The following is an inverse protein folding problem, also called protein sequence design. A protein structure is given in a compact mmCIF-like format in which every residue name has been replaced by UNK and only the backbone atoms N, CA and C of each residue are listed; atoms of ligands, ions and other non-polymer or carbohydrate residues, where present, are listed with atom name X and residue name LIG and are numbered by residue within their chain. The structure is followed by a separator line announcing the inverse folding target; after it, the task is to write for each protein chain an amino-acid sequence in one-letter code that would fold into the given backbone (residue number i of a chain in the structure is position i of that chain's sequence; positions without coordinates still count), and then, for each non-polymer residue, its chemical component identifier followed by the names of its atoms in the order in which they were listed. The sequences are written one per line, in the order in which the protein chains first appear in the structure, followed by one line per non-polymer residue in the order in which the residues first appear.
data_IF_732538758521
#
_entry.id   IF_732538758521
#
_cell.length_a   1.000
_cell.length_b   1.000
_cell.length_c   1.000
_cell.angle_alpha   90.00
_cell.angle_beta   90.00
_cell.angle_gamma   90.00
#
_symmetry.space_group_name_H-M   'P 1'
#
loop_
_entity.id
_entity.type
_entity.pdbx_description
1 polymer ?
#
# COMPACT_ATOMS: atom_id res chain seq x y z
N UNK A 1 -28.28 -37.38 35.79
CA UNK A 1 -28.17 -36.15 35.17
C UNK A 1 -26.69 -36.16 34.32
N UNK A 2 -26.99 -36.41 32.52
CA UNK A 2 -26.15 -36.57 31.67
C UNK A 2 -25.52 -35.30 31.79
N UNK A 3 -24.59 -35.00 31.73
CA UNK A 3 -23.63 -33.48 31.78
C UNK A 3 -23.68 -33.47 30.09
N UNK A 4 -23.86 -32.89 29.03
CA UNK A 4 -23.68 -32.51 27.82
C UNK A 4 -22.12 -31.94 27.92
N UNK A 5 -21.00 -32.83 27.15
CA UNK A 5 -19.58 -31.76 27.51
C UNK A 5 -19.83 -30.75 25.33
N UNK A 6 -20.12 -29.80 25.41
CA UNK A 6 -20.64 -29.01 24.55
C UNK A 6 -18.81 -29.12 24.35
N UNK A 7 -18.18 -29.69 22.54
CA UNK A 7 -17.08 -29.24 22.10
C UNK A 7 -17.03 -28.04 21.57
N UNK A 8 -16.55 -27.01 22.17
CA UNK A 8 -16.52 -25.38 21.01
C UNK A 8 -14.88 -25.82 19.97
N UNK A 9 -15.33 -26.77 19.00
CA UNK A 9 -14.56 -25.96 17.84
C UNK A 9 -14.29 -24.85 17.68
N UNK A 10 -12.80 -24.30 18.06
CA UNK A 10 -11.66 -23.45 18.11
C UNK A 10 -11.40 -23.18 16.89
N UNK A 11 -12.06 -22.73 15.92
CA UNK A 11 -11.41 -22.64 14.25
C UNK A 11 -11.20 -21.72 14.44
N UNK A 12 -9.34 -21.86 14.33
CA UNK A 12 -8.37 -21.20 14.19
C UNK A 12 -8.01 -20.32 13.00
N UNK A 13 -8.62 -18.82 12.88
CA UNK A 13 -8.53 -18.43 11.78
C UNK A 13 -6.99 -17.79 12.00
N UNK A 14 -6.37 -18.44 10.93
CA UNK A 14 -4.92 -17.87 10.69
C UNK A 14 -4.86 -16.74 10.34
N UNK A 15 -5.00 -15.16 11.19
CA UNK A 15 -4.88 -14.32 10.99
C UNK A 15 -3.69 -13.78 10.36
N UNK A 16 -3.99 -13.38 8.84
CA UNK A 16 -3.26 -13.21 7.76
C UNK A 16 -2.28 -12.06 7.83
N UNK A 17 -0.98 -12.00 8.36
CA UNK A 17 -0.31 -10.59 8.66
C UNK A 17 -0.46 -10.29 7.58
N UNK A 18 -1.21 -9.40 7.16
CA UNK A 18 -1.13 -8.20 5.84
C UNK A 18 -2.68 -8.77 5.26
N UNK A 19 -3.05 -7.40 4.41
CA UNK A 19 -3.97 -7.64 3.55
C UNK A 19 -3.63 -7.99 2.55
N UNK A 20 -3.32 -9.17 2.18
CA UNK A 20 -2.86 -9.91 0.46
C UNK A 20 -3.46 -10.96 0.33
N UNK A 21 -4.12 -10.79 -0.92
CA UNK A 21 -5.01 -12.24 -1.45
C UNK A 21 -3.76 -13.09 -1.50
N UNK A 22 -4.19 -14.48 -1.28
CA UNK A 22 -4.07 -15.60 -1.19
C UNK A 22 -3.80 -16.58 -2.25
N UNK A 23 -2.70 -16.27 -2.66
CA UNK A 23 -2.36 -17.37 -4.17
C UNK A 23 -2.04 -18.37 -3.65
N UNK A 24 -2.14 -19.48 -2.71
CA UNK A 24 -2.14 -20.62 -2.58
C UNK A 24 -3.25 -21.43 -2.49
N UNK A 25 -3.73 -20.77 -1.19
CA UNK A 25 -5.74 -21.62 -1.09
C UNK A 25 -6.69 -20.56 -1.00
N UNK A 26 -6.54 -19.28 -1.69
CA UNK A 26 -7.28 -17.96 -2.08
C UNK A 26 -8.36 -18.80 -2.99
N UNK A 27 -9.81 -18.14 -3.29
CA UNK A 27 -10.51 -17.92 -4.74
C UNK A 27 -9.58 -18.00 -5.84
N UNK A 28 -8.44 -17.26 -5.34
CA UNK A 28 -7.91 -17.02 -7.07
C UNK A 28 -6.41 -17.83 -7.41
N UNK A 29 -6.46 -18.57 -6.20
CA UNK A 29 -5.16 -19.71 -6.38
C UNK A 29 -4.47 -20.05 -7.68
N UNK A 30 -5.81 -20.86 -7.91
CA UNK A 30 -5.70 -21.86 -9.78
C UNK A 30 -5.59 -20.79 -10.82
N UNK A 31 -5.85 -19.26 -10.92
CA UNK A 31 -6.30 -18.46 -12.08
C UNK A 31 -4.79 -17.70 -12.49
N UNK A 32 -4.12 -17.45 -13.85
CA UNK A 32 -3.57 -16.39 -14.52
C UNK A 32 -2.98 -15.49 -13.27
N UNK A 33 -4.05 -14.74 -12.79
CA UNK A 33 -3.46 -13.74 -11.48
C UNK A 33 -2.52 -14.30 -10.61
N UNK A 34 -2.79 -15.52 -10.52
CA UNK A 34 -1.20 -16.11 -9.32
C UNK A 34 -0.64 -17.06 -9.98
N UNK A 35 -0.25 -17.15 -11.28
CA UNK A 35 0.37 -17.25 -12.30
C UNK A 35 2.10 -16.65 -12.17
N UNK A 36 2.88 -16.51 -11.43
CA UNK A 36 4.20 -15.97 -11.88
C UNK A 36 5.03 -15.78 -13.20
N UNK A 37 4.61 -16.78 -13.96
CA UNK A 37 5.37 -17.33 -15.49
C UNK A 37 4.66 -16.05 -15.92
N UNK A 38 3.42 -15.71 -16.54
CA UNK A 38 3.00 -14.35 -16.74
C UNK A 38 3.10 -13.42 -16.61
N UNK A 39 3.15 -12.08 -17.35
CA UNK A 39 3.55 -10.77 -17.42
C UNK A 39 2.26 -9.76 -16.07
N UNK A 40 2.86 -8.93 -15.45
CA UNK A 40 1.70 -8.47 -14.55
C UNK A 40 0.61 -7.70 -15.43
N UNK A 41 0.49 -7.55 -16.72
CA UNK A 41 -0.44 -7.21 -17.21
C UNK A 41 -0.98 -8.06 -17.48
N UNK A 42 -1.06 -9.44 -18.10
CA UNK A 42 -1.53 -10.66 -18.41
C UNK A 42 -2.39 -10.87 -16.88
N UNK A 43 -1.62 -11.29 -15.84
CA UNK A 43 -2.35 -11.20 -14.94
C UNK A 43 -3.08 -10.08 -13.94
N UNK A 44 -3.30 -8.88 -14.22
CA UNK A 44 -4.15 -7.97 -13.88
C UNK A 44 -5.17 -7.96 -15.06
N UNK A 45 -4.52 -8.20 -16.30
CA UNK A 45 -6.45 -7.89 -16.99
C UNK A 45 -6.99 -9.49 -16.52
N UNK A 46 -6.58 -10.66 -16.36
CA UNK A 46 -7.00 -11.95 -15.89
C UNK A 46 -8.03 -11.19 -14.79
N UNK A 47 -7.68 -10.75 -13.55
CA UNK A 47 -7.87 -9.99 -12.52
C UNK A 47 -9.21 -9.19 -12.72
N UNK A 48 -9.34 -8.21 -13.59
CA UNK A 48 -10.35 -7.40 -14.10
C UNK A 48 -11.48 -7.72 -14.74
N UNK A 49 -10.99 -9.09 -15.74
CA UNK A 49 -11.93 -10.01 -16.40
C UNK A 49 -12.96 -10.48 -15.29
N UNK A 50 -12.35 -11.35 -14.33
CA UNK A 50 -13.41 -11.48 -13.16
C UNK A 50 -14.09 -10.84 -12.27
N UNK A 51 -14.00 -9.67 -12.58
CA UNK A 51 -15.11 -8.77 -11.72
C UNK A 51 -16.37 -8.44 -12.50
N UNK A 52 -17.28 -8.64 -12.10
CA UNK A 52 -18.65 -7.90 -12.16
C UNK A 52 -18.27 -6.39 -12.81
N UNK A 53 -19.22 -5.86 -13.51
CA UNK A 53 -19.21 -4.11 -13.87
C UNK A 53 -19.04 -2.98 -12.52
N UNK A 54 -20.11 -3.43 -11.96
CA UNK A 54 -20.13 -2.80 -10.18
C UNK A 54 -19.19 -3.24 -9.29
N UNK A 55 -18.14 -4.57 -9.47
CA UNK A 55 -17.18 -4.76 -8.46
C UNK A 55 -16.06 -4.04 -8.98
N UNK A 56 -16.01 -3.76 -10.68
CA UNK A 56 -14.91 -2.65 -11.50
C UNK A 56 -15.13 -1.20 -10.83
N UNK A 57 -16.49 -1.07 -10.53
CA UNK A 57 -16.62 0.67 -10.33
C UNK A 57 -16.49 0.98 -9.01
N UNK A 58 -15.97 -0.20 -8.00
CA UNK A 58 -15.82 0.07 -6.77
C UNK A 58 -13.79 0.00 -6.52
N UNK A 59 -13.63 0.08 -7.82
CA UNK A 59 -12.08 0.07 -7.94
C UNK A 59 -11.53 1.40 -8.60
N UNK A 60 -12.49 1.95 -9.45
CA UNK A 60 -12.11 3.86 -9.96
C UNK A 60 -11.64 5.07 -9.03
N UNK A 61 -12.09 4.19 -7.47
CA UNK A 61 -11.75 5.52 -6.70
C UNK A 61 -10.09 4.42 -5.47
N UNK A 62 -9.82 5.80 -4.98
CA UNK A 62 -8.72 5.61 -4.04
C UNK A 62 -8.68 4.39 -2.67
N UNK A 63 -10.01 4.43 -2.33
CA UNK A 63 -10.57 3.92 -1.43
C UNK A 63 -11.15 2.41 -2.00
N UNK A 64 -10.26 1.86 -2.73
CA UNK A 64 -10.95 0.40 -3.83
C UNK A 64 -11.35 -0.71 -2.90
N UNK A 65 -12.71 -0.74 -2.70
CA UNK A 65 -13.43 -1.67 -2.02
C UNK A 65 -12.87 -2.74 -2.04
N UNK A 66 -12.91 -3.81 -1.04
CA UNK A 66 -12.88 -5.83 -1.33
C UNK A 66 -13.87 -6.16 -1.98
N UNK A 67 -13.08 -7.20 -2.49
CA UNK A 67 -14.04 -8.04 -3.30
C UNK A 67 -14.45 -9.60 -2.56
N UNK A 68 -15.06 -9.61 -1.42
CA UNK A 68 -15.16 -10.64 -0.95
C UNK A 68 -15.63 -11.98 -1.93
N UNK A 69 -16.04 -12.40 -2.39
CA UNK A 69 -16.24 -13.36 -3.95
C UNK A 69 -14.60 -13.68 -4.36
N UNK A 70 -13.72 -13.05 -4.66
CA UNK A 70 -12.42 -13.54 -5.47
C UNK A 70 -11.06 -13.34 -4.22
N UNK A 71 -11.95 -13.19 -3.15
CA UNK A 71 -10.81 -12.57 -1.60
C UNK A 71 -9.98 -12.07 -1.60
N UNK A 72 -10.07 -11.06 -2.73
CA UNK A 72 -9.56 -9.87 -3.15
C UNK A 72 -9.48 -8.31 -1.63
N UNK A 73 -8.32 -8.63 -0.87
CA UNK A 73 -8.81 -7.37 0.45
C UNK A 73 -8.76 -5.93 -0.43
N UNK A 74 -9.66 -5.19 0.27
CA UNK A 74 -9.35 -3.55 0.40
C UNK A 74 -8.27 -3.14 0.03
N UNK A 75 -8.42 -1.92 -0.74
CA UNK A 75 -6.77 -1.34 -1.12
C UNK A 75 -6.81 0.00 -1.15
N UNK A 76 -6.36 0.75 -0.40
CA UNK A 76 -5.87 1.97 -0.33
C UNK A 76 -4.73 2.67 -1.09
N UNK A 77 -4.79 3.19 -2.07
CA UNK A 77 -4.24 3.78 -3.29
C UNK A 77 -3.28 5.06 -2.50
N UNK A 78 -4.19 5.83 -1.43
CA UNK A 78 -3.48 7.14 -0.83
C UNK A 78 -2.44 6.54 0.24
N UNK A 79 -1.28 6.77 -0.19
CA UNK A 79 0.00 6.75 0.60
C UNK A 79 0.71 7.94 0.63
N UNK A 80 1.60 8.73 1.47
CA UNK A 80 2.07 9.35 1.69
C UNK A 80 3.40 9.47 2.08
N UNK A 81 4.30 9.71 1.28
CA UNK A 81 5.94 9.33 1.75
C UNK A 81 6.84 10.63 1.27
N UNK A 82 6.29 12.22 1.59
CA UNK A 82 7.47 12.91 0.40
C UNK A 82 8.81 13.73 1.10
N UNK A 83 9.08 13.14 1.99
CA UNK A 83 10.46 12.89 2.45
C UNK A 83 10.41 12.57 3.92
N UNK A 84 9.90 11.13 3.90
CA UNK A 84 9.30 10.10 5.33
C UNK A 84 7.44 9.78 5.16
N UNK A 85 7.61 8.41 5.78
CA UNK A 85 6.21 8.20 5.47
C UNK A 85 5.14 8.82 6.19
N UNK A 86 4.06 9.65 5.65
CA UNK A 86 3.46 10.22 6.56
C UNK A 86 1.82 9.46 6.83
N UNK A 87 1.50 10.01 7.60
CA UNK A 87 -0.17 9.94 8.02
C UNK A 87 -1.07 10.40 6.79
N UNK A 88 -1.60 9.68 6.39
CA UNK A 88 -2.66 9.42 5.01
C UNK A 88 -3.39 8.28 5.66
N UNK A 89 -4.55 8.22 4.12
CA UNK A 89 -5.97 7.15 4.43
C UNK A 89 -5.25 5.93 4.48
N UNK A 90 -4.12 5.83 3.60
CA UNK A 90 -3.42 4.46 3.37
C UNK A 90 -2.36 4.19 4.56
N UNK A 91 -1.95 5.06 5.24
CA UNK A 91 -0.92 4.71 6.28
C UNK A 91 -1.56 4.70 7.64
N UNK A 92 -1.01 4.30 8.93
CA UNK A 92 -1.72 4.21 10.14
C UNK A 92 -0.41 4.09 11.13
N UNK A 93 -0.02 4.75 11.40
CA UNK A 93 1.12 4.93 13.30
C UNK A 93 0.55 3.78 14.07
N UNK A 94 1.71 3.58 15.15
CA UNK A 94 0.71 2.74 16.10
C UNK A 94 1.81 1.72 16.41
N UNK A 95 1.38 0.68 17.86
CA UNK A 95 1.68 -0.61 17.74
C UNK A 95 3.56 -0.38 17.69
N UNK A 96 4.20 -1.21 17.13
CA UNK A 96 5.12 -1.61 16.81
C UNK A 96 5.92 -0.74 15.71
N UNK A 97 5.06 0.36 14.76
CA UNK A 97 5.57 1.00 14.02
C UNK A 97 4.90 2.44 14.37
N UNK A 98 5.24 3.37 15.59
CA UNK A 98 4.53 4.24 16.03
C UNK A 98 4.84 5.53 15.53
N UNK A 99 6.69 5.49 14.75
CA UNK A 99 7.00 6.62 13.67
C UNK A 99 7.71 6.22 12.75
N UNK A 100 8.17 7.05 11.85
CA UNK A 100 8.90 6.82 10.19
C UNK A 100 9.96 8.37 10.51
N UNK A 101 11.17 7.98 9.80
CA UNK A 101 12.09 8.96 9.61
C UNK A 101 11.70 10.09 9.07
N UNK A 102 12.06 11.36 9.52
CA UNK A 102 11.61 12.76 8.82
C UNK A 102 12.79 13.15 8.17
N UNK A 103 12.65 13.15 7.09
CA UNK A 103 14.07 14.12 6.41
C UNK A 103 13.46 15.56 6.32
N UNK A 104 14.97 15.74 5.80
CA UNK A 104 14.41 17.64 4.75
C UNK A 104 13.50 17.61 3.60
N UNK A 105 13.03 18.17 3.61
CA UNK A 105 11.63 19.29 2.57
C UNK A 105 12.31 18.91 1.38
N UNK A 106 11.94 18.45 0.30
CA UNK A 106 12.33 18.06 -1.24
C UNK A 106 13.23 19.76 -1.35
N UNK A 107 12.59 20.62 -1.18
CA UNK A 107 13.50 22.49 -1.47
C UNK A 107 15.24 22.18 -0.60
N UNK A 108 15.05 21.93 -0.06
CA UNK A 108 16.47 21.63 1.26
C UNK A 108 17.03 20.35 0.31
N UNK A 109 16.49 19.55 0.09
CA UNK A 109 17.62 18.65 -0.84
C UNK A 109 18.16 18.78 -1.91
N UNK A 110 16.88 19.57 -2.90
CA UNK A 110 17.74 20.19 -4.00
C UNK A 110 18.75 21.18 -4.00
N UNK A 111 18.45 21.78 -2.61
CA UNK A 111 19.86 22.65 -2.16
C UNK A 111 20.74 22.14 -1.97
N UNK A 112 21.09 20.95 -2.22
CA UNK A 112 22.22 19.90 -1.91
C UNK A 112 23.25 19.37 -2.88
N UNK A 113 22.24 19.64 -4.26
CA UNK A 113 22.84 19.55 -5.69
C UNK A 113 23.03 17.26 -5.92
N UNK A 114 22.79 17.13 -4.65
CA UNK A 114 23.54 15.12 -4.39
C UNK A 114 22.43 14.52 -4.57
N UNK A 115 22.49 13.52 -5.97
CA UNK A 115 21.28 12.85 -6.82
C UNK A 115 21.40 11.37 -5.41
N UNK A 116 22.80 11.45 -4.96
CA UNK A 116 23.00 10.01 -4.41
C UNK A 116 22.25 10.03 -3.01
N UNK A 117 22.24 11.50 -2.22
CA UNK A 117 21.63 11.85 -1.08
C UNK A 117 20.62 11.34 -1.54
N UNK A 118 19.56 12.10 -2.40
CA UNK A 118 17.55 11.75 -3.09
C UNK A 118 18.13 10.66 -2.90
N UNK A 119 18.48 9.48 -3.64
CA UNK A 119 18.91 8.59 -3.86
C UNK A 119 18.42 7.13 -2.69
N UNK A 120 19.22 7.75 -1.56
CA UNK A 120 19.93 6.76 -0.40
C UNK A 120 18.35 7.48 0.36
N UNK A 121 17.78 8.32 0.46
CA UNK A 121 16.41 8.68 1.33
C UNK A 121 15.65 8.06 0.86
N UNK A 122 14.87 8.41 -0.63
CA UNK A 122 14.01 6.88 -1.12
C UNK A 122 14.06 5.63 -0.57
N UNK A 123 15.59 5.17 -1.05
CA UNK A 123 15.77 3.66 -0.41
C UNK A 123 15.74 3.27 1.02
N UNK A 124 15.42 4.30 2.27
CA UNK A 124 15.25 4.61 3.24
C UNK A 124 13.52 4.25 3.37
N UNK A 125 13.17 5.50 3.24
CA UNK A 125 11.87 5.63 2.47
C UNK A 125 11.08 4.27 2.37
N UNK A 126 11.10 3.49 1.25
CA UNK A 126 11.18 2.38 0.54
C UNK A 126 11.11 1.56 1.43
N UNK A 127 12.19 1.23 2.24
CA UNK A 127 12.41 0.08 3.42
C UNK A 127 11.45 0.20 4.35
N UNK A 128 10.81 1.37 4.93
CA UNK A 128 10.04 1.65 6.01
C UNK A 128 8.87 1.32 5.16
N UNK A 129 8.52 1.35 3.96
CA UNK A 129 7.56 1.55 3.37
C UNK A 129 6.82 0.26 3.36
N UNK A 130 8.09 -0.48 3.16
CA UNK A 130 7.60 -1.99 3.05
C UNK A 130 7.37 -2.86 4.34
N UNK A 131 7.99 -2.49 5.22
CA UNK A 131 7.40 -2.81 6.60
C UNK A 131 6.20 -2.16 7.49
N UNK A 132 6.20 -0.64 6.71
CA UNK A 132 4.51 -0.75 7.54
C UNK A 132 3.68 -1.47 6.67
N UNK A 133 4.02 -1.53 5.50
CA UNK A 133 2.83 -2.66 4.49
C UNK A 133 2.80 -4.50 5.11
N UNK A 134 4.20 -4.99 5.25
CA UNK A 134 4.12 -6.10 6.00
C UNK A 134 3.32 -5.86 7.08
N UNK A 135 3.30 -5.21 8.19
CA UNK A 135 2.13 -4.91 9.07
C UNK A 135 0.73 -4.35 8.85
N UNK A 136 0.55 -4.49 7.47
CA UNK A 136 -0.81 -3.95 7.15
C UNK A 136 -1.30 -2.58 7.41
N UNK A 137 -0.45 -1.87 7.68
CA UNK A 137 -0.36 -0.58 8.05
C UNK A 137 -0.14 0.53 7.13
N UNK A 138 0.35 0.02 5.41
CA UNK A 138 0.53 0.93 4.49
C UNK A 138 0.00 0.30 3.55
N UNK A 139 -0.20 1.06 2.17
CA UNK A 139 -0.26 0.49 1.13
C UNK A 139 1.17 0.28 0.34
N UNK A 140 1.39 -0.34 -0.94
CA UNK A 140 2.78 -0.01 -1.88
C UNK A 140 2.67 1.06 -2.92
N UNK A 141 1.74 2.58 -2.59
CA UNK A 141 1.80 3.32 -3.84
C UNK A 141 1.44 4.57 -2.64
N UNK A 142 2.79 5.24 -3.09
CA UNK A 142 2.52 6.92 -2.62
C UNK A 142 2.58 7.36 -3.55
N UNK A 143 2.01 8.78 -3.32
CA UNK A 143 1.89 9.91 -3.76
C UNK A 143 2.94 11.26 -4.12
N UNK A 144 4.03 10.30 -4.51
CA UNK A 144 5.67 11.12 -4.13
C UNK A 144 6.46 10.61 -5.44
N UNK A 145 7.12 11.17 -5.78
CA UNK A 145 7.76 12.49 -5.45
C UNK A 145 6.77 14.12 -6.47
N UNK A 146 6.95 15.20 -5.61
CA UNK A 146 6.01 16.27 -5.89
C UNK A 146 7.33 17.13 -7.20
N UNK A 147 6.95 16.93 -8.52
CA UNK A 147 8.27 17.20 -9.44
C UNK A 147 7.56 18.74 -10.31
N UNK A 148 6.80 19.18 -9.61
CA UNK A 148 6.09 21.02 -9.89
C UNK A 148 7.50 21.61 -10.20
N UNK A 149 7.26 21.99 -10.83
CA UNK A 149 8.72 23.47 -10.83
C UNK A 149 7.93 24.80 -9.95
N UNK A 150 8.68 25.56 -9.03
CA UNK A 150 8.39 26.44 -8.09
C UNK A 150 8.30 27.81 -8.86
N UNK A 151 7.78 27.67 -9.98
CA UNK A 151 7.90 29.37 -10.54
C UNK A 151 7.32 30.04 -9.91
N UNK A 152 6.39 30.22 -9.28
CA UNK A 152 5.70 31.69 -8.16
C UNK A 152 6.26 31.46 -7.14
N UNK A 153 6.78 32.29 -6.76
CA UNK A 153 7.22 32.62 -4.72
C UNK A 153 6.14 32.33 -4.22
N UNK A 154 5.11 32.52 -4.17
CA UNK A 154 3.97 32.85 -3.48
C UNK A 154 3.39 31.65 -3.36
N UNK A 155 3.67 30.10 -4.21
CA UNK A 155 3.18 28.96 -4.17
C UNK A 155 3.49 28.63 -2.80
N UNK A 156 2.45 28.13 -1.85
CA UNK A 156 2.38 27.57 -0.67
C UNK A 156 2.94 26.76 -0.66
N UNK A 157 3.33 25.39 -1.65
CA UNK A 157 3.66 24.12 -1.66
C UNK A 157 4.76 24.05 -2.31
N UNK A 158 5.52 25.13 -2.71
CA UNK A 158 6.70 24.93 -3.26
C UNK A 158 7.79 24.12 -2.56
N UNK A 159 7.95 24.21 -1.49
CA UNK A 159 9.08 23.49 -0.19
C UNK A 159 8.68 22.20 -0.48
N UNK A 160 7.61 21.42 -1.16
CA UNK A 160 7.53 20.20 -1.56
C UNK A 160 8.37 19.86 -2.64
N UNK A 161 8.80 20.73 -3.37
CA UNK A 161 9.27 20.83 -5.09
C UNK A 161 10.81 20.73 -5.21
N UNK A 162 11.81 20.19 -5.84
CA UNK A 162 13.32 20.18 -5.48
C UNK A 162 13.61 22.02 -6.01
N UNK A 163 12.74 23.10 -6.56
CA UNK A 163 12.86 24.20 -6.92
C UNK A 163 11.83 24.63 -8.02
#
# INVERSE_FOLDING_TARGET
MRLLMFLTFIISVRGQKGNFPDCKSGPLATFPICDQSLSSRQRAADLVSRMTIAEKITQMVTTAAAIPRLGLPKYEWWSEALHGIAFSPGVSFGGDLPFATSFAAPLNLGASFNMHLVYRMGTVISTEARAFNNEGRAGLTFFTPMLNIFRDPRWGRGQETPG
#
